data_IF_668381801435
#
_entry.id   IF_668381801435
#
_cell.length_a   1.000
_cell.length_b   1.000
_cell.length_c   1.000
_cell.angle_alpha   90.00
_cell.angle_beta   90.00
_cell.angle_gamma   90.00
#
_symmetry.space_group_name_H-M   'P 1'
#
loop_
_entity.id
_entity.type
_entity.pdbx_description
1 polymer ?
#
# COMPACT_ATOMS: atom_id res chain seq x y z
N UNK A 1 9.83 5.54 -7.18
CA UNK A 1 9.19 5.61 -5.37
C UNK A 1 8.37 4.70 -6.18
N UNK A 2 7.74 3.66 -4.62
CA UNK A 2 6.91 2.74 -4.47
C UNK A 2 5.91 3.79 -3.31
N UNK A 3 4.22 3.30 -4.07
CA UNK A 3 3.38 3.57 -3.22
C UNK A 3 1.79 2.62 -2.82
N UNK A 4 1.71 2.15 -1.40
CA UNK A 4 1.15 1.35 -1.03
C UNK A 4 -0.58 2.35 -0.17
N UNK A 5 -1.55 2.01 -0.65
CA UNK A 5 -2.65 2.31 0.22
C UNK A 5 -3.15 1.11 0.95
N UNK A 6 -3.72 1.97 2.37
CA UNK A 6 -4.01 1.00 3.21
C UNK A 6 -5.13 1.45 4.15
N UNK A 7 -5.90 0.87 4.66
CA UNK A 7 -6.64 1.23 6.19
C UNK A 7 -5.67 1.51 7.75
N UNK A 8 -6.14 2.65 8.19
CA UNK A 8 -5.47 2.50 9.59
C UNK A 8 -5.70 0.83 10.51
N UNK A 9 -6.85 0.84 10.25
CA UNK A 9 -7.00 -0.40 10.81
C UNK A 9 -5.89 -1.35 10.59
N UNK A 10 -5.21 -1.19 9.44
CA UNK A 10 -5.02 -2.93 9.06
C UNK A 10 -3.22 -2.38 9.17
N UNK A 11 -2.82 -1.17 9.49
CA UNK A 11 -1.82 -0.49 9.45
C UNK A 11 -1.34 -0.99 11.01
N UNK A 12 -2.19 -0.71 12.11
CA UNK A 12 -2.43 -0.83 13.30
C UNK A 12 -1.88 -2.45 13.72
N UNK A 13 -2.96 -3.38 12.67
CA UNK A 13 -3.20 -4.66 13.28
C UNK A 13 -1.65 -5.34 12.98
N UNK A 14 -1.54 -4.97 11.71
CA UNK A 14 0.19 -5.82 10.86
C UNK A 14 1.09 -4.65 11.05
N UNK A 15 1.40 -4.35 12.16
CA UNK A 15 2.69 -3.12 12.35
C UNK A 15 3.73 -4.23 12.67
N UNK A 16 4.82 -4.38 12.75
CA UNK A 16 5.71 -3.27 11.60
C UNK A 16 5.76 -3.76 10.24
N UNK A 17 4.93 -4.96 9.83
CA UNK A 17 5.18 -5.74 8.41
C UNK A 17 3.71 -5.85 7.64
N UNK A 18 3.56 -5.57 6.84
CA UNK A 18 2.28 -5.73 6.17
C UNK A 18 3.04 -7.39 4.97
N UNK A 19 2.24 -8.44 5.35
CA UNK A 19 2.04 -9.13 4.42
C UNK A 19 0.26 -9.14 3.84
N UNK A 20 0.43 -9.76 2.91
CA UNK A 20 -1.11 -9.96 1.93
C UNK A 20 -1.50 -11.24 3.08
N UNK A 21 -2.69 -10.73 3.51
CA UNK A 21 -3.51 -11.38 4.67
C UNK A 21 -4.75 -12.57 3.51
N UNK A 22 -4.46 -13.92 3.67
CA UNK A 22 -5.45 -14.76 3.70
C UNK A 22 -6.92 -14.37 3.42
N UNK A 23 -7.15 -13.10 4.57
CA UNK A 23 -8.62 -13.07 5.38
C UNK A 23 -9.07 -11.46 4.48
N UNK A 24 -8.91 -11.12 3.91
CA UNK A 24 -9.74 -9.91 3.48
C UNK A 24 -10.75 -10.89 2.73
N UNK A 25 -12.06 -10.84 4.15
CA UNK A 25 -13.39 -11.18 4.08
C UNK A 25 -14.54 -10.60 3.49
N UNK A 26 -13.91 -10.26 1.98
CA UNK A 26 -15.16 -10.30 0.81
C UNK A 26 -14.23 -10.25 -0.39
N UNK A 27 -13.90 -10.93 -0.76
CA UNK A 27 -13.23 -10.89 -1.71
C UNK A 27 -14.43 -11.68 -2.55
N UNK A 28 -14.78 -10.83 -4.09
CA UNK A 28 -15.62 -11.22 -5.19
C UNK A 28 -14.95 -12.01 -5.93
N UNK A 29 -16.09 -13.43 -7.07
CA UNK A 29 -15.28 -14.35 -7.56
C UNK A 29 -13.91 -14.20 -8.65
N UNK A 30 -14.08 -12.35 -9.02
CA UNK A 30 -12.88 -12.27 -9.93
C UNK A 30 -11.70 -11.97 -8.88
N UNK A 31 -11.24 -11.69 -7.57
CA UNK A 31 -10.61 -11.21 -6.57
C UNK A 31 -10.23 -12.65 -5.99
N UNK A 32 -10.80 -13.71 -6.37
CA UNK A 32 -10.39 -15.26 -5.76
C UNK A 32 -9.62 -15.84 -7.10
N UNK A 33 -10.19 -15.52 -7.86
CA UNK A 33 -9.76 -16.24 -9.25
C UNK A 33 -8.45 -15.27 -9.44
N UNK A 34 -7.96 -14.06 -9.29
CA UNK A 34 -6.68 -13.69 -9.34
C UNK A 34 -5.81 -14.05 -8.28
N UNK A 35 -6.10 -14.01 -7.57
CA UNK A 35 -5.59 -14.62 -5.86
C UNK A 35 -4.41 -15.87 -6.34
N UNK A 36 -5.70 -16.85 -6.86
CA UNK A 36 -5.21 -18.13 -7.21
C UNK A 36 -4.05 -18.11 -8.04
N UNK A 37 -4.49 -17.14 -9.47
CA UNK A 37 -3.27 -17.08 -10.70
C UNK A 37 -2.34 -16.75 -9.89
N UNK A 38 -2.38 -15.98 -9.14
CA UNK A 38 -0.91 -15.10 -8.53
C UNK A 38 0.16 -16.33 -7.57
N UNK A 39 -1.06 -16.90 -6.64
CA UNK A 39 -0.50 -17.48 -6.17
C UNK A 39 0.25 -19.03 -6.72
N UNK A 40 -0.50 -19.64 -8.30
CA UNK A 40 0.10 -20.42 -9.06
C UNK A 40 1.25 -20.34 -10.13
N UNK A 41 1.26 -18.33 -9.89
CA UNK A 41 2.27 -18.65 -10.71
C UNK A 41 3.67 -17.56 -10.20
N UNK A 42 3.27 -17.14 -8.93
CA UNK A 42 4.58 -16.36 -8.52
C UNK A 42 4.54 -17.38 -6.96
N UNK A 43 3.88 -18.28 -6.80
CA UNK A 43 4.04 -18.92 -5.08
C UNK A 43 3.29 -18.37 -4.19
N UNK A 44 3.12 -16.90 -4.46
CA UNK A 44 2.32 -15.85 -3.35
C UNK A 44 1.44 -14.68 -3.57
N UNK A 45 0.63 -14.77 -3.04
CA UNK A 45 -0.35 -13.02 -2.99
C UNK A 45 0.96 -12.28 -2.51
N UNK A 46 0.81 -11.35 -3.87
CA UNK A 46 1.65 -9.95 -3.18
C UNK A 46 0.76 -9.20 -2.45
N UNK A 47 1.96 -8.17 -1.75
CA UNK A 47 1.16 -6.66 -1.49
C UNK A 47 1.12 -6.15 -2.53
N UNK A 48 0.54 -5.11 -3.04
CA UNK A 48 0.50 -4.07 -4.70
C UNK A 48 1.05 -2.65 -4.09
N UNK A 49 1.91 -2.59 -4.99
CA UNK A 49 2.68 -0.62 -4.82
C UNK A 49 2.33 -0.34 -6.01
N UNK A 50 1.70 0.85 -6.48
CA UNK A 50 1.92 1.49 -7.31
C UNK A 50 3.90 2.26 -7.59
N UNK A 51 4.30 2.32 -8.81
CA UNK A 51 5.69 3.06 -9.10
C UNK A 51 5.36 4.38 -9.74
N UNK A 52 6.10 5.22 -8.98
CA UNK A 52 6.20 6.54 -10.27
C UNK A 52 7.06 6.47 -11.13
N UNK A 53 6.84 6.99 -12.21
CA UNK A 53 7.61 7.14 -13.85
C UNK A 53 7.20 8.04 -14.03
N UNK A 54 7.77 8.40 -14.88
CA UNK A 54 7.49 9.98 -16.03
C UNK A 54 6.44 10.37 -16.59
N UNK A 55 5.76 8.92 -17.30
CA UNK A 55 4.06 9.24 -17.54
C UNK A 55 3.05 8.55 -16.06
N UNK A 56 3.69 8.54 -14.92
CA UNK A 56 2.78 8.15 -13.67
C UNK A 56 3.26 8.58 -12.31
N UNK A 57 2.91 9.94 -12.72
CA UNK A 57 3.79 11.17 -11.15
C UNK A 57 3.11 10.34 -9.90
N UNK A 58 3.77 10.99 -8.95
CA UNK A 58 3.87 10.18 -7.59
C UNK A 58 2.50 10.84 -7.07
N UNK A 59 2.03 12.32 -7.71
CA UNK A 59 0.78 12.69 -7.44
C UNK A 59 -0.81 11.90 -7.89
N UNK A 60 -0.16 11.12 -8.53
CA UNK A 60 -1.31 10.27 -9.57
C UNK A 60 -1.13 8.99 -8.76
N UNK A 61 -0.09 8.16 -8.07
CA UNK A 61 0.33 7.40 -7.19
C UNK A 61 -0.68 7.54 -6.10
N UNK A 62 -0.43 8.81 -5.24
CA UNK A 62 -0.61 9.07 -4.21
C UNK A 62 -2.34 8.98 -4.68
N UNK A 63 -2.81 9.94 -5.14
CA UNK A 63 -4.64 9.99 -5.18
C UNK A 63 -5.28 8.40 -5.82
N UNK A 64 -4.75 7.48 -6.68
CA UNK A 64 -4.82 6.55 -6.69
C UNK A 64 -5.10 5.23 -5.78
N UNK A 65 -3.96 5.50 -4.84
CA UNK A 65 -3.73 4.44 -3.63
C UNK A 65 -4.52 4.75 -2.46
N UNK A 66 -5.15 6.31 -2.23
CA UNK A 66 -6.46 6.74 -1.56
C UNK A 66 -7.84 6.11 -1.91
N UNK A 67 -8.02 5.61 -2.91
CA UNK A 67 -9.01 4.62 -3.17
C UNK A 67 -9.10 3.56 -2.28
N UNK A 68 -7.61 2.73 -2.02
CA UNK A 68 -7.78 1.58 -1.25
C UNK A 68 -7.72 1.62 0.45
N UNK A 69 -7.54 3.00 1.05
CA UNK A 69 -7.45 3.41 2.33
C UNK A 69 -7.36 4.88 2.67
N UNK A 70 -7.39 4.82 3.11
CA UNK A 70 -6.90 6.23 4.00
C UNK A 70 -5.36 6.79 3.99
N UNK A 71 -4.53 6.32 4.10
CA UNK A 71 -3.22 5.94 4.32
C UNK A 71 -2.63 5.75 3.16
N UNK A 72 -1.59 6.05 2.56
CA UNK A 72 -0.56 5.79 1.95
C UNK A 72 1.10 6.24 2.67
N UNK A 73 1.10 4.56 2.16
CA UNK A 73 2.75 4.61 2.63
C UNK A 73 3.88 4.94 1.34
N UNK A 74 5.06 5.64 1.20
CA UNK A 74 5.70 5.80 0.54
C UNK A 74 7.21 5.29 0.66
N UNK A 75 7.77 4.15 -0.68
CA UNK A 75 8.89 3.39 -0.41
C UNK A 75 10.03 4.01 -0.95
N UNK A 76 11.17 4.51 -1.09
CA UNK A 76 11.96 4.95 -1.95
C UNK A 76 12.79 3.43 -3.22
N UNK A 77 12.76 2.80 -1.97
CA UNK A 77 12.84 0.77 -2.51
C UNK A 77 12.11 -0.26 -1.63
N UNK A 78 11.59 -1.47 -2.67
CA UNK A 78 10.88 -2.23 -1.79
C UNK A 78 11.92 -3.68 -1.63
N UNK A 79 11.70 -4.36 -0.58
CA UNK A 79 11.82 -5.71 -0.54
C UNK A 79 11.94 -6.63 -1.58
N UNK A 80 13.18 -7.09 -2.43
CA UNK A 80 12.84 -8.59 -2.83
C UNK A 80 12.18 -9.85 -1.95
N UNK A 81 11.52 -10.81 -3.15
CA UNK A 81 11.13 -10.58 -4.57
C UNK A 81 10.19 -9.32 -5.07
N UNK A 82 10.58 -9.03 -5.82
CA UNK A 82 9.53 -8.40 -6.11
C UNK A 82 8.87 -8.13 -7.95
N UNK A 83 7.62 -8.64 -8.08
CA UNK A 83 6.98 -9.09 -9.44
C UNK A 83 5.71 -7.69 -10.09
N UNK A 84 6.76 -7.64 -11.33
CA UNK A 84 5.35 -6.49 -11.76
C UNK A 84 4.53 -7.31 -12.84
N UNK A 85 2.77 -6.32 -11.57
CA UNK A 85 2.04 -6.66 -12.21
C UNK A 85 0.95 -6.09 -13.45
N UNK A 86 1.47 -4.92 -13.48
CA UNK A 86 1.10 -3.95 -14.47
C UNK A 86 2.16 -2.99 -14.72
N UNK A 87 1.71 -2.46 -15.88
CA UNK A 87 3.15 -0.71 -16.12
C UNK A 87 3.50 0.20 -15.13
N UNK A 88 2.48 -0.14 -14.38
CA UNK A 88 2.80 1.01 -13.25
C UNK A 88 2.49 0.34 -11.63
N UNK A 89 2.55 -0.70 -11.87
CA UNK A 89 1.95 -1.86 -10.39
C UNK A 89 3.00 -2.72 -10.12
N UNK A 90 3.41 -2.90 -8.84
CA UNK A 90 4.37 -3.99 -8.53
C UNK A 90 3.57 -4.85 -7.84
N UNK A 91 3.98 -6.33 -7.24
CA UNK A 91 3.56 -7.10 -6.13
C UNK A 91 5.23 -7.44 -5.30
N UNK A 92 4.99 -6.78 -3.86
CA UNK A 92 5.92 -7.20 -3.01
C UNK A 92 5.75 -8.61 -2.42
N UNK A 93 6.43 -9.19 -1.94
CA UNK A 93 6.44 -10.63 -0.89
C UNK A 93 6.02 -9.89 0.40
N UNK A 94 6.04 -8.81 1.06
CA UNK A 94 5.78 -8.27 2.07
C UNK A 94 6.38 -6.72 2.27
N UNK A 95 5.94 -5.52 2.63
CA UNK A 95 6.63 -4.42 2.97
C UNK A 95 6.79 -4.45 4.66
N UNK A 96 8.01 -4.01 4.93
CA UNK A 96 8.57 -3.26 6.44
C UNK A 96 8.22 -2.10 6.09
N UNK A 97 7.22 -2.10 7.16
CA UNK A 97 6.62 0.11 7.19
C UNK A 97 7.53 0.81 7.72
N UNK A 98 8.31 -0.01 8.46
CA UNK A 98 9.54 1.19 9.07
C UNK A 98 10.37 1.93 7.90
N UNK A 99 10.55 1.02 6.95
CA UNK A 99 11.40 1.25 5.90
C UNK A 99 10.71 2.26 5.11
N UNK A 100 9.81 3.28 5.28
CA UNK A 100 8.96 3.93 4.67
C UNK A 100 9.76 5.19 4.79
N UNK A 101 9.15 6.06 3.76
CA UNK A 101 9.85 7.54 3.89
C UNK A 101 9.01 8.68 4.00
N UNK A 102 8.09 8.67 3.30
CA UNK A 102 7.16 8.89 3.79
C UNK A 102 5.46 8.87 4.37
N UNK A 103 4.35 9.41 4.46
CA UNK A 103 3.00 8.84 5.09
C UNK A 103 2.49 10.21 4.44
N UNK A 104 1.33 9.63 4.03
CA UNK A 104 0.27 10.66 3.08
C UNK A 104 -0.51 10.32 3.79
N UNK A 105 -1.62 10.97 5.01
CA UNK A 105 -2.81 10.80 5.08
C UNK A 105 -4.15 11.49 5.00
N UNK A 106 -5.38 11.33 4.89
CA UNK A 106 -6.64 11.87 4.60
C UNK A 106 -7.10 12.12 5.88
N UNK A 107 -6.53 11.32 6.91
CA UNK A 107 -7.67 11.41 8.56
C UNK A 107 -6.93 11.94 9.24
N UNK A 108 -7.64 12.52 10.81
CA UNK A 108 -7.04 13.23 11.64
C UNK A 108 -6.57 12.03 12.42
N UNK A 109 -5.19 10.70 11.77
CA UNK A 109 -5.17 9.88 12.74
C UNK A 109 -3.65 9.76 13.00
N UNK A 110 -2.67 11.14 12.37
CA UNK A 110 -1.57 11.26 12.77
C UNK A 110 -1.48 11.19 14.15
N UNK A 111 -1.32 11.93 15.25
CA UNK A 111 -0.95 11.13 16.48
C UNK A 111 -1.41 9.28 16.87
N UNK A 112 -2.17 9.00 16.45
CA UNK A 112 -2.33 7.64 16.29
C UNK A 112 -1.05 6.35 15.63
N UNK A 113 -0.68 7.36 14.18
CA UNK A 113 0.12 6.91 13.33
C UNK A 113 1.56 7.03 14.24
N UNK A 114 1.55 8.28 14.75
CA UNK A 114 3.24 8.19 15.93
C UNK A 114 2.72 7.22 17.15
N UNK A 115 1.69 6.62 17.23
CA UNK A 115 1.29 6.07 18.77
C UNK A 115 2.37 4.20 18.20
N UNK A 116 2.01 4.04 16.88
CA UNK A 116 3.17 3.01 16.49
C UNK A 116 4.41 2.56 16.17
N UNK A 117 4.93 4.32 16.58
CA UNK A 117 6.28 4.29 16.75
C UNK A 117 6.54 4.71 15.27
N UNK A 118 6.67 5.24 14.43
CA UNK A 118 6.79 5.36 13.19
C UNK A 118 7.12 7.14 13.17
N UNK A 119 8.30 7.12 12.97
CA UNK A 119 8.77 8.46 12.86
C UNK A 119 9.35 9.33 11.71
N UNK A 120 8.66 8.63 11.19
CA UNK A 120 8.59 9.39 9.37
C UNK A 120 7.85 10.47 9.41
N UNK A 121 7.99 11.72 8.39
CA UNK A 121 7.47 12.70 7.85
C UNK A 121 5.93 12.22 7.55
N UNK A 122 5.13 13.10 8.70
CA UNK A 122 3.38 12.47 7.97
C UNK A 122 2.76 13.61 7.68
N UNK A 123 2.27 13.60 6.04
CA UNK A 123 1.69 14.80 5.38
C UNK A 123 0.01 14.45 5.33
N UNK A 124 -0.20 15.58 5.48
CA UNK A 124 -2.14 16.00 6.02
C UNK A 124 -2.33 16.02 4.51
N UNK A 125 -3.18 15.45 3.67
CA UNK A 125 -3.58 15.64 2.28
C UNK A 125 -5.10 15.83 2.92
N UNK A 126 -5.04 17.58 2.57
CA UNK A 126 -6.95 17.68 2.28
C UNK A 126 -7.54 16.77 1.48
N UNK A 127 -8.94 16.52 2.14
CA UNK A 127 -10.00 16.16 1.44
C UNK A 127 -10.22 16.63 0.07
N UNK A 128 -10.03 16.68 -1.19
CA UNK A 128 -10.62 16.67 -1.85
C UNK A 128 -11.50 15.87 -2.27
N UNK A 129 -12.57 17.00 -3.00
CA UNK A 129 -14.31 16.45 -2.77
C UNK A 129 -14.04 14.82 -3.63
N UNK A 130 -14.88 13.48 -2.66
CA UNK A 130 -15.29 13.02 -3.05
C UNK A 130 -16.50 13.00 -4.35
N UNK A 131 -15.33 12.04 -5.47
CA UNK A 131 -16.70 12.20 -6.48
C UNK A 131 -17.89 11.43 -6.13
#
# INVERSE_FOLDING_TARGET
MFFHGIDFKYLEQKYPFLYPDAYVTTKNEEQLADRQHLIEQFGFEPVHLLESAPGYSAKTCIKECFRFGEIVLVFKEVTEPIIQLSQHEIGARYLDIRTCQYIFTRSAKQAQIRLLGLKQPIIACSNGPRP
#
